data_IF_733529655608
#
_entry.id   IF_733529655608
#
_cell.length_a   1.000
_cell.length_b   1.000
_cell.length_c   1.000
_cell.angle_alpha   90.00
_cell.angle_beta   90.00
_cell.angle_gamma   90.00
#
_symmetry.space_group_name_H-M   'P 1'
#
loop_
_entity.id
_entity.type
_entity.pdbx_description
1 polymer ?
#
# COMPACT_ATOMS: atom_id res chain seq x y z
N UNK A 1 -10.47 12.98 -23.48
CA UNK A 1 -9.26 13.45 -23.06
C UNK A 1 -8.96 12.30 -21.79
N UNK A 2 -8.52 11.29 -22.33
CA UNK A 2 -7.80 10.08 -21.57
C UNK A 2 -6.47 9.74 -21.31
N UNK A 3 -5.65 10.63 -22.95
CA UNK A 3 -4.50 10.15 -22.98
C UNK A 3 -3.58 10.80 -21.87
N UNK A 4 -3.86 12.32 -21.62
CA UNK A 4 -2.84 13.03 -19.70
C UNK A 4 -3.04 11.58 -19.18
N UNK A 5 -3.87 11.38 -18.30
CA UNK A 5 -3.90 10.61 -17.47
C UNK A 5 -3.22 9.63 -17.53
N UNK A 6 -3.17 8.76 -18.46
CA UNK A 6 -2.11 7.44 -18.48
C UNK A 6 -0.98 7.84 -18.89
N UNK A 7 -0.43 9.08 -19.58
CA UNK A 7 1.01 9.53 -19.92
C UNK A 7 1.52 10.02 -18.33
N UNK A 8 0.65 10.80 -17.25
CA UNK A 8 0.98 11.20 -16.09
C UNK A 8 1.44 9.82 -14.88
N UNK A 9 0.74 8.81 -14.76
CA UNK A 9 0.91 7.50 -14.64
C UNK A 9 1.75 6.65 -15.16
N UNK A 10 1.71 6.60 -15.93
CA UNK A 10 3.44 6.36 -16.91
C UNK A 10 4.69 6.73 -16.01
N UNK A 11 4.71 8.03 -16.23
CA UNK A 11 5.83 9.24 -16.23
C UNK A 11 5.73 8.59 -14.68
N UNK A 12 5.16 8.83 -13.85
CA UNK A 12 5.56 8.83 -12.16
C UNK A 12 5.64 7.38 -12.00
N UNK A 13 5.42 6.48 -12.74
CA UNK A 13 5.80 5.34 -12.60
C UNK A 13 7.13 5.00 -12.64
N UNK A 14 7.60 5.23 -13.85
CA UNK A 14 9.16 5.18 -14.20
C UNK A 14 10.40 5.78 -13.57
N UNK A 15 9.44 7.40 -12.70
CA UNK A 15 9.94 8.24 -11.62
C UNK A 15 10.37 7.10 -10.28
N UNK A 16 8.87 6.48 -9.94
CA UNK A 16 9.15 5.72 -8.96
C UNK A 16 9.94 4.45 -9.28
N UNK A 17 10.22 3.88 -10.38
CA UNK A 17 11.25 2.44 -10.81
C UNK A 17 12.42 3.22 -10.49
N UNK A 18 13.14 4.75 -11.48
CA UNK A 18 14.43 5.10 -11.17
C UNK A 18 14.70 5.21 -9.83
N UNK A 19 14.47 5.53 -8.55
CA UNK A 19 14.30 5.82 -7.64
C UNK A 19 14.65 4.39 -7.22
N UNK A 20 13.98 3.49 -7.13
CA UNK A 20 14.34 2.38 -6.85
C UNK A 20 15.44 1.18 -7.62
N UNK A 21 15.59 1.52 -8.69
CA UNK A 21 16.87 1.18 -8.99
C UNK A 21 18.07 1.97 -8.66
N UNK A 22 18.13 3.31 -7.65
CA UNK A 22 19.09 3.68 -7.76
C UNK A 22 19.30 3.08 -6.22
N UNK A 23 18.07 2.58 -5.41
CA UNK A 23 18.50 2.11 -4.06
C UNK A 23 18.70 0.40 -4.16
N UNK A 24 18.94 0.28 -5.19
CA UNK A 24 18.57 -1.25 -5.06
C UNK A 24 19.55 -1.95 -6.17
N UNK A 25 20.75 -3.04 -6.31
CA UNK A 25 20.99 -3.50 -7.62
C UNK A 25 20.60 -4.43 -8.59
N UNK A 26 19.25 -5.16 -7.67
CA UNK A 26 18.31 -5.63 -8.90
C UNK A 26 18.11 -4.82 -9.67
N UNK A 27 18.78 -4.45 -10.86
CA UNK A 27 17.63 -3.20 -11.43
C UNK A 27 16.85 -3.80 -12.67
N UNK A 28 15.81 -3.34 -12.43
CA UNK A 28 14.49 -3.39 -13.63
C UNK A 28 14.64 -2.17 -15.08
N UNK A 29 14.60 -3.06 -15.76
CA UNK A 29 14.56 -2.06 -17.22
C UNK A 29 13.76 -3.01 -18.28
N UNK A 30 12.99 -3.65 -18.00
CA UNK A 30 11.84 -3.76 -18.78
C UNK A 30 10.01 -2.61 -18.89
N UNK A 31 9.44 -3.41 -19.59
CA UNK A 31 8.16 -2.63 -19.54
C UNK A 31 7.29 -2.13 -18.33
N UNK A 32 6.90 -0.56 -18.14
CA UNK A 32 6.24 -0.95 -16.85
C UNK A 32 4.86 -1.59 -16.42
N UNK A 33 5.03 -2.33 -15.72
CA UNK A 33 4.35 -3.35 -14.84
C UNK A 33 2.91 -2.61 -14.49
N UNK A 34 2.05 -3.13 -14.61
CA UNK A 34 0.53 -2.74 -13.85
C UNK A 34 0.63 -2.47 -12.60
N UNK A 35 1.20 -3.57 -11.74
CA UNK A 35 1.92 -3.04 -10.27
C UNK A 35 2.47 -1.72 -9.90
N UNK A 36 2.93 -1.01 -10.91
CA UNK A 36 4.03 0.21 -10.91
C UNK A 36 3.16 1.52 -11.54
N UNK A 37 1.99 1.01 -12.32
CA UNK A 37 0.97 1.92 -12.25
C UNK A 37 -0.08 2.13 -11.59
N UNK A 38 -0.46 1.00 -10.97
CA UNK A 38 -1.55 0.96 -9.50
C UNK A 38 -1.01 2.13 -8.41
N UNK A 39 0.61 1.65 -7.97
CA UNK A 39 1.50 2.09 -6.97
C UNK A 39 1.18 3.78 -7.80
N UNK A 40 1.46 4.36 -8.67
CA UNK A 40 1.59 5.53 -9.26
C UNK A 40 0.10 6.29 -8.91
N UNK A 41 -0.48 5.64 -9.66
CA UNK A 41 -1.85 6.17 -9.67
C UNK A 41 -2.33 6.06 -7.81
N UNK A 42 -2.44 5.22 -7.01
CA UNK A 42 -1.92 5.57 -5.62
C UNK A 42 -1.63 6.40 -4.74
N UNK A 43 -0.31 6.47 -5.62
CA UNK A 43 0.24 8.32 -5.17
C UNK A 43 -0.30 9.25 -5.16
N UNK A 44 -0.56 9.22 -6.69
CA UNK A 44 -1.95 10.69 -7.37
C UNK A 44 -2.95 10.81 -6.21
N UNK A 45 -3.29 9.85 -5.85
CA UNK A 45 -5.48 9.40 -4.96
C UNK A 45 -4.26 10.25 -3.57
N UNK A 46 -3.49 9.36 -2.96
CA UNK A 46 -3.26 9.79 -1.53
C UNK A 46 -2.50 11.07 -1.82
N UNK A 47 -2.08 11.92 -2.48
CA UNK A 47 -1.48 13.45 -2.20
C UNK A 47 -2.61 14.42 -2.56
N UNK A 48 -3.74 13.78 -3.85
CA UNK A 48 -5.28 14.88 -3.84
C UNK A 48 -5.72 14.42 -2.49
N UNK A 49 -5.57 13.49 -1.53
CA UNK A 49 -6.57 13.09 -0.54
C UNK A 49 -5.86 14.07 0.53
N UNK A 50 -4.30 14.46 0.47
CA UNK A 50 -3.91 14.58 1.73
C UNK A 50 -4.29 16.46 1.02
N UNK A 51 -4.29 16.88 -0.12
CA UNK A 51 -4.45 18.44 -0.42
C UNK A 51 -5.84 19.03 0.03
N UNK A 52 -6.60 18.28 -0.52
CA UNK A 52 -8.39 18.37 -0.67
C UNK A 52 -8.51 18.37 0.56
N UNK A 53 -8.55 17.08 1.12
CA UNK A 53 -9.09 16.19 2.29
C UNK A 53 -8.83 16.18 3.51
N UNK A 54 -7.15 16.70 3.82
CA UNK A 54 -6.64 16.89 5.39
C UNK A 54 -7.42 16.03 6.11
N UNK A 55 -8.77 17.46 6.51
CA UNK A 55 -8.85 16.75 8.08
C UNK A 55 -10.05 15.61 7.77
N UNK A 56 -10.39 15.15 6.48
CA UNK A 56 -11.63 13.70 6.41
C UNK A 56 -10.61 12.29 6.91
N UNK A 57 -9.13 12.85 5.73
CA UNK A 57 -8.05 11.59 5.90
C UNK A 57 -7.53 11.68 7.37
N UNK A 58 -6.95 12.85 8.50
CA UNK A 58 -6.27 12.89 9.80
C UNK A 58 -7.54 11.86 10.33
N UNK A 59 -8.74 12.16 10.41
CA UNK A 59 -9.93 11.74 11.21
C UNK A 59 -10.20 10.42 10.72
N UNK A 60 -10.03 9.99 9.88
CA UNK A 60 -10.27 8.30 9.34
C UNK A 60 -9.00 7.83 9.55
N UNK A 61 -7.68 7.85 9.50
CA UNK A 61 -6.70 6.98 10.17
C UNK A 61 -6.65 7.36 12.23
N UNK A 62 -7.09 8.47 12.67
CA UNK A 62 -7.47 8.13 13.99
C UNK A 62 -8.28 7.19 14.04
N UNK A 63 -9.32 7.17 13.55
CA UNK A 63 -10.38 6.33 13.79
C UNK A 63 -9.97 4.94 13.43
N UNK A 64 -9.20 4.57 12.44
CA UNK A 64 -8.78 3.41 12.15
C UNK A 64 -7.96 2.71 12.98
N UNK A 65 -6.75 3.49 13.00
CA UNK A 65 -5.91 3.73 14.68
C UNK A 65 -6.51 3.17 15.87
N UNK A 66 -7.35 3.84 16.10
CA UNK A 66 -8.01 3.27 17.25
C UNK A 66 -9.09 2.32 17.09
N UNK A 67 -9.90 1.37 16.37
CA UNK A 67 -10.28 0.71 15.72
C UNK A 67 -8.92 -0.50 15.77
N UNK A 68 -8.07 -0.52 15.37
CA UNK A 68 -6.98 -0.98 15.58
C UNK A 68 -6.78 -1.76 17.06
N UNK A 69 -6.39 -0.38 17.84
CA UNK A 69 -6.18 -0.53 19.32
C UNK A 69 -7.70 -1.28 20.01
N UNK A 70 -8.65 -1.18 19.20
CA UNK A 70 -9.83 -1.87 20.35
C UNK A 70 -9.87 -3.11 19.76
N UNK A 71 -9.80 -3.82 18.03
CA UNK A 71 -9.45 -4.95 17.90
C UNK A 71 -8.34 -5.72 18.09
N UNK A 72 -7.52 -5.35 19.48
CA UNK A 72 -6.81 -5.89 20.10
C UNK A 72 -6.17 -7.34 19.61
N UNK A 73 -5.38 -7.66 18.40
CA UNK A 73 -4.40 -9.02 18.70
C UNK A 73 -4.49 -10.09 19.75
N UNK A 74 -5.41 -10.07 19.97
CA UNK A 74 -5.65 -11.35 21.37
C UNK A 74 -4.19 -12.18 20.79
N UNK A 75 -3.21 -11.86 20.83
CA UNK A 75 -1.94 -13.18 20.84
C UNK A 75 -1.97 -13.18 22.36
N UNK A 76 -2.89 -13.73 22.97
CA UNK A 76 -2.73 -14.38 24.27
C UNK A 76 -1.39 -15.37 23.77
N UNK A 77 -0.56 -15.21 24.48
CA UNK A 77 1.06 -16.25 24.55
C UNK A 77 0.21 -17.44 25.53
N UNK A 78 -0.71 -18.18 25.30
CA UNK A 78 -0.73 -19.52 25.56
C UNK A 78 0.54 -20.48 25.41
N UNK A 79 1.81 -20.34 26.30
CA UNK A 79 2.77 -20.78 26.84
C UNK A 79 2.03 -22.45 26.68
N UNK A 80 1.94 -23.26 25.72
CA UNK A 80 1.80 -24.55 25.24
C UNK A 80 3.13 -25.08 25.49
N UNK A 81 3.16 -26.32 26.27
CA UNK A 81 4.55 -26.51 26.90
C UNK A 81 5.18 -27.75 25.50
N UNK A 82 4.98 -27.35 24.62
CA UNK A 82 5.03 -28.09 23.05
C UNK A 82 5.76 -27.51 21.94
N UNK A 83 7.54 -27.34 21.59
CA UNK A 83 7.85 -26.58 21.02
C UNK A 83 7.31 -27.08 19.84
N UNK A 84 7.28 -25.68 19.00
CA UNK A 84 7.66 -25.39 17.24
C UNK A 84 6.80 -24.21 16.92
N UNK A 85 7.28 -23.06 17.31
CA UNK A 85 7.08 -21.49 16.23
C UNK A 85 7.53 -21.49 15.00
N UNK A 86 6.93 -21.50 14.05
CA UNK A 86 6.84 -21.28 13.09
C UNK A 86 5.70 -19.75 12.40
N UNK A 87 5.99 -18.92 12.75
CA UNK A 87 5.49 -17.31 11.99
C UNK A 87 5.33 -17.52 10.65
N UNK A 88 5.03 -17.60 10.01
CA UNK A 88 4.91 -18.28 8.47
C UNK A 88 2.84 -17.98 7.79
N UNK A 89 2.46 -17.49 8.60
CA UNK A 89 1.15 -17.21 7.22
C UNK A 89 0.85 -15.81 7.08
N UNK A 90 1.88 -15.43 6.02
CA UNK A 90 1.10 -14.19 4.78
C UNK A 90 -0.51 -14.03 4.55
N UNK A 91 -1.12 -13.77 5.47
CA UNK A 91 -2.80 -13.51 5.09
C UNK A 91 -2.48 -12.12 3.75
N UNK A 92 -2.53 -12.45 2.71
CA UNK A 92 -2.94 -11.66 1.71
C UNK A 92 -4.10 -10.89 2.07
N UNK A 93 -4.52 -9.80 2.79
CA UNK A 93 -5.42 -9.17 2.47
C UNK A 93 -5.89 -8.26 1.60
N UNK A 94 -5.99 -8.42 0.11
CA UNK A 94 -6.73 -8.73 -0.94
C UNK A 94 -7.55 -7.90 -0.42
N UNK A 95 -7.69 -6.28 -0.62
CA UNK A 95 -8.77 -5.37 0.07
C UNK A 95 -9.08 -5.21 -1.81
N UNK A 96 -9.50 -6.15 -2.29
CA UNK A 96 -10.55 -5.68 -3.47
C UNK A 96 -12.05 -5.11 -3.19
N UNK A 97 -11.45 -3.61 -3.28
CA UNK A 97 -12.52 -2.66 -3.01
C UNK A 97 -13.86 -3.00 -4.69
N UNK A 98 -14.60 -4.18 -4.22
CA UNK A 98 -15.76 -4.38 -5.56
C UNK A 98 -16.81 -3.06 -4.71
N UNK A 99 -17.81 -2.72 -5.32
CA UNK A 99 -18.65 -1.34 -5.14
C UNK A 99 -18.15 -0.25 -5.18
N UNK A 100 -18.31 0.33 -5.95
CA UNK A 100 -19.64 0.30 -7.39
C UNK A 100 -19.20 0.89 -8.79
#
# INVERSE_FOLDING_TARGET
MHFSRLRLLRVTAWIHRFLRNCHQDDRRFDTVDAKELSEAESCWIKQAQREVYWKERDTAITKLHLNRQAQGIRGTATAGHDGFTTPGGKTSLLLINRGY
#
